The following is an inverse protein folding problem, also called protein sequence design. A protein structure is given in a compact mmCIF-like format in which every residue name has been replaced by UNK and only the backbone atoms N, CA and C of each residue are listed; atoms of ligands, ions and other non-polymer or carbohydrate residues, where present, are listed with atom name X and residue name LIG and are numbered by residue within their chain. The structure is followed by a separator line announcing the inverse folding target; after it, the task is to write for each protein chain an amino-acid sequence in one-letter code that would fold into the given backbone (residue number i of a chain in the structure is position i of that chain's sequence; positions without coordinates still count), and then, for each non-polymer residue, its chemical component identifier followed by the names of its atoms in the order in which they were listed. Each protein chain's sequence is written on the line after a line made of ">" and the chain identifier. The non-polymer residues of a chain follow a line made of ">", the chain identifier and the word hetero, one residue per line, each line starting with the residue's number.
data_IF_317886616877
#
_entry.id   IF_317886616877
#
_cell.length_a   1.000
_cell.length_b   1.000
_cell.length_c   1.000
_cell.angle_alpha   90.00
_cell.angle_beta   90.00
_cell.angle_gamma   90.00
#
_symmetry.space_group_name_H-M   'P 1'
#
loop_
_entity.id
_entity.type
_entity.pdbx_description
1 polymer ?
#
# COMPACT_ATOMS: atom_id res chain seq x y z
N UNK A 1 -14.12 5.06 -48.18
CA UNK A 1 -14.51 4.57 -47.15
C UNK A 1 -14.08 5.63 -46.04
N UNK A 2 -15.41 6.33 -45.37
CA UNK A 2 -14.67 7.25 -44.49
C UNK A 2 -14.08 6.44 -43.08
N UNK A 3 -12.53 6.94 -42.45
CA UNK A 3 -12.39 6.72 -41.46
C UNK A 3 -13.02 6.85 -40.33
N UNK A 4 -13.68 6.27 -39.42
CA UNK A 4 -14.27 5.77 -38.11
C UNK A 4 -13.79 7.10 -36.95
N UNK A 5 -14.44 7.10 -36.53
CA UNK A 5 -13.94 8.61 -34.91
C UNK A 5 -12.95 7.54 -34.35
N UNK A 6 -12.05 8.69 -33.69
CA UNK A 6 -11.17 7.73 -32.50
C UNK A 6 -11.81 8.38 -31.66
N UNK A 7 -12.25 7.38 -30.31
CA UNK A 7 -12.35 7.43 -29.17
C UNK A 7 -11.18 6.99 -27.93
N UNK A 8 -10.80 7.63 -27.48
CA UNK A 8 -10.07 6.95 -26.32
C UNK A 8 -10.24 6.36 -25.22
N UNK A 9 -9.66 5.36 -24.71
CA UNK A 9 -10.39 4.91 -23.63
C UNK A 9 -8.81 4.17 -22.94
N UNK A 10 -9.03 4.53 -21.70
CA UNK A 10 -7.67 3.62 -21.10
C UNK A 10 -7.38 2.32 -21.02
N UNK A 11 -6.60 1.62 -20.97
CA UNK A 11 -6.64 0.30 -21.25
C UNK A 11 -6.93 -0.36 -19.40
N UNK A 12 -6.78 0.08 -18.68
CA UNK A 12 -7.10 -0.34 -17.12
C UNK A 12 -7.64 0.79 -16.47
N UNK A 13 -8.86 0.71 -16.38
CA UNK A 13 -10.03 1.72 -15.45
C UNK A 13 -10.04 1.35 -14.36
N UNK A 14 -10.04 2.53 -13.61
CA UNK A 14 -9.34 2.71 -12.48
C UNK A 14 -11.33 2.55 -11.51
N UNK A 15 -11.01 1.23 -10.72
CA UNK A 15 -12.49 1.16 -9.91
C UNK A 15 -12.42 2.31 -8.23
N UNK A 16 -13.45 2.40 -7.74
CA UNK A 16 -13.56 3.21 -6.97
C UNK A 16 -12.45 2.30 -5.18
N UNK A 17 -11.71 3.62 -5.01
CA UNK A 17 -10.75 3.22 -3.84
C UNK A 17 -11.44 2.86 -2.85
N UNK A 18 -11.46 1.67 -2.16
CA UNK A 18 -12.12 1.48 -0.64
C UNK A 18 -10.96 1.53 0.58
N UNK A 19 -9.64 1.70 -0.10
CA UNK A 19 -8.39 1.65 1.37
C UNK A 19 -8.81 2.89 2.47
N UNK A 20 -8.19 2.28 3.92
CA UNK A 20 -8.31 3.49 4.76
C UNK A 20 -6.83 3.78 4.53
N UNK A 21 -6.76 5.34 5.12
CA UNK A 21 -5.38 5.97 4.77
C UNK A 21 -5.18 6.38 6.55
N UNK A 22 -4.24 6.44 6.63
CA UNK A 22 -3.42 7.26 8.58
C UNK A 22 -2.77 8.15 7.68
N UNK A 23 -2.65 9.57 8.17
CA UNK A 23 -1.71 10.58 8.42
C UNK A 23 -0.94 10.34 8.93
N UNK A 24 0.26 10.53 7.73
CA UNK A 24 1.32 10.21 8.63
C UNK A 24 2.11 11.70 9.04
N UNK A 25 1.83 12.78 8.38
CA UNK A 25 2.50 13.54 8.95
C UNK A 25 1.57 14.56 7.72
N UNK A 26 1.97 16.32 7.82
CA UNK A 26 1.48 17.27 7.11
C UNK A 26 2.77 18.31 6.53
N UNK A 27 3.65 17.81 7.28
CA UNK A 27 5.21 18.66 7.12
C UNK A 27 5.99 17.96 5.88
N UNK A 28 6.93 18.75 4.79
CA UNK A 28 7.38 18.30 3.92
C UNK A 28 6.30 18.18 2.70
N UNK A 29 5.08 18.84 2.65
CA UNK A 29 4.39 18.67 1.71
C UNK A 29 4.20 20.91 1.80
N UNK A 30 4.17 21.35 0.49
CA UNK A 30 3.84 23.14 0.22
C UNK A 30 2.86 23.01 -0.96
N UNK A 31 2.18 23.91 -1.46
CA UNK A 31 2.15 24.44 -2.32
C UNK A 31 2.37 25.07 -3.30
N UNK A 32 2.53 25.64 -4.12
CA UNK A 32 2.76 26.64 -4.80
C UNK A 32 2.39 26.98 -6.36
N UNK A 33 2.58 28.59 -6.98
CA UNK A 33 2.09 28.70 -8.27
C UNK A 33 2.95 29.10 -8.91
N UNK A 34 2.55 28.35 -10.41
CA UNK A 34 4.21 28.58 -11.72
C UNK A 34 3.41 28.70 -12.60
N UNK A 35 3.65 29.76 -13.67
CA UNK A 35 2.87 30.16 -14.88
C UNK A 35 1.05 30.06 -14.61
N UNK A 36 1.02 30.34 -13.33
CA UNK A 36 -0.63 30.35 -13.16
C UNK A 36 -1.30 28.84 -12.84
N UNK A 37 -0.61 27.91 -12.29
CA UNK A 37 -0.70 26.49 -11.90
C UNK A 37 -0.58 26.22 -10.81
N UNK A 38 -1.07 25.39 -9.86
CA UNK A 38 -1.17 25.20 -8.91
C UNK A 38 0.29 23.94 -8.97
N UNK A 39 1.06 23.84 -8.16
CA UNK A 39 2.27 22.55 -8.07
C UNK A 39 2.20 22.24 -6.32
N UNK A 40 2.26 21.12 -6.43
CA UNK A 40 2.85 20.00 -5.20
C UNK A 40 3.95 19.86 -5.02
N UNK A 41 4.58 20.57 -4.10
CA UNK A 41 6.05 20.44 -3.67
C UNK A 41 6.24 19.28 -2.92
N UNK A 42 6.78 18.52 -2.74
CA UNK A 42 6.77 17.82 -1.59
C UNK A 42 8.64 17.53 -1.45
N UNK A 43 9.12 17.71 -0.54
CA UNK A 43 10.54 17.28 0.25
C UNK A 43 10.63 15.67 -0.03
N UNK A 44 12.14 15.19 -0.28
CA UNK A 44 12.71 14.11 -0.59
C UNK A 44 12.29 13.54 0.88
N UNK A 45 12.81 14.15 2.21
CA UNK A 45 12.27 13.71 3.31
C UNK A 45 10.74 13.14 3.59
N UNK A 46 9.63 13.24 2.36
CA UNK A 46 8.10 12.97 2.70
C UNK A 46 8.68 11.39 1.94
N UNK A 47 9.31 11.41 1.04
CA UNK A 47 9.46 10.01 0.20
C UNK A 47 10.07 8.96 1.46
N UNK A 48 11.33 9.55 1.90
CA UNK A 48 11.81 8.38 2.94
C UNK A 48 10.86 8.27 3.96
N UNK A 49 10.11 9.21 4.70
CA UNK A 49 9.50 8.72 5.62
C UNK A 49 8.34 7.77 5.47
N UNK A 50 7.50 7.69 3.97
CA UNK A 50 6.61 7.28 3.65
C UNK A 50 6.73 5.81 3.36
N UNK A 51 8.37 5.50 2.87
CA UNK A 51 9.00 4.02 2.12
C UNK A 51 9.40 3.37 4.05
N UNK A 52 9.94 4.31 5.07
CA UNK A 52 10.42 3.72 6.08
C UNK A 52 9.02 3.10 6.77
N UNK A 53 7.72 3.99 6.83
CA UNK A 53 6.68 3.41 7.49
C UNK A 53 6.02 2.47 6.57
N UNK A 54 6.06 2.68 4.87
CA UNK A 54 5.38 1.44 4.48
C UNK A 54 5.90 0.39 4.78
N UNK A 55 7.07 0.41 5.01
CA UNK A 55 7.95 -0.80 4.63
C UNK A 55 8.14 -1.80 6.23
N UNK A 56 8.21 -0.68 6.95
CA UNK A 56 7.50 -1.11 8.41
C UNK A 56 6.27 -1.19 8.69
N UNK A 57 5.25 -1.21 8.38
CA UNK A 57 3.89 -1.42 8.43
C UNK A 57 3.82 -2.49 7.64
N UNK A 58 4.11 -3.28 6.09
CA UNK A 58 4.11 -4.63 5.66
C UNK A 58 5.08 -5.53 6.26
N UNK A 59 6.14 -4.93 6.87
CA UNK A 59 6.54 -6.26 7.56
C UNK A 59 6.19 -7.12 9.04
N UNK A 60 5.17 -6.23 9.59
CA UNK A 60 4.54 -6.29 10.74
C UNK A 60 2.84 -6.69 11.18
N UNK A 61 2.66 -6.15 10.08
CA UNK A 61 0.94 -6.04 9.85
C UNK A 61 0.43 -6.85 9.25
N UNK A 62 -0.71 -6.93 9.06
CA UNK A 62 -1.43 -7.54 7.41
C UNK A 62 -2.86 -6.57 7.52
N UNK A 63 -3.09 -6.82 5.86
CA UNK A 63 -4.43 -6.70 6.03
C UNK A 63 -5.73 -7.11 6.66
N UNK A 64 -6.94 -6.57 7.14
CA UNK A 64 -8.05 -6.58 7.58
C UNK A 64 -8.61 -8.20 6.76
N UNK A 65 -8.97 -7.61 5.88
CA UNK A 65 -9.53 -8.44 4.43
C UNK A 65 -8.57 -9.51 4.49
N UNK A 66 -7.73 -9.93 4.90
CA UNK A 66 -6.78 -11.58 4.93
C UNK A 66 -6.94 -12.09 5.90
N UNK A 67 -6.67 -11.33 7.51
CA UNK A 67 -7.01 -12.02 8.54
C UNK A 67 -8.40 -12.57 8.51
N UNK A 68 -9.39 -12.04 8.28
CA UNK A 68 -10.76 -12.12 8.19
C UNK A 68 -11.01 -13.27 7.24
N UNK A 69 -10.24 -13.60 5.90
CA UNK A 69 -10.25 -14.74 5.61
C UNK A 69 -9.66 -15.92 6.32
N UNK A 70 -7.99 -15.45 6.44
CA UNK A 70 -7.80 -16.89 7.54
C UNK A 70 -8.53 -17.12 9.01
N UNK A 71 -9.07 -15.99 9.21
CA UNK A 71 -10.16 -16.54 10.68
C UNK A 71 -11.38 -17.65 10.25
N UNK A 72 -11.77 -16.90 9.37
CA UNK A 72 -13.28 -17.68 8.51
C UNK A 72 -12.99 -19.32 8.62
N UNK A 73 -11.24 -20.18 8.05
CA UNK A 73 -11.19 -21.27 8.32
C UNK A 73 -11.56 -21.81 9.43
N UNK A 74 -10.86 -20.78 10.60
CA UNK A 74 -11.54 -21.65 12.05
C UNK A 74 -13.01 -22.03 12.18
N UNK A 75 -13.63 -21.95 11.69
CA UNK A 75 -15.28 -21.72 11.42
C UNK A 75 -16.10 -22.25 10.13
N UNK A 76 -15.03 -22.59 8.99
CA UNK A 76 -15.94 -23.68 8.15
C UNK A 76 -15.70 -25.23 8.17
N UNK A 77 -17.04 -25.52 8.58
CA UNK A 77 -17.52 -26.87 8.52
C UNK A 77 -16.64 -28.30 7.49
N UNK A 78 -15.98 -27.27 6.62
CA UNK A 78 -14.99 -28.32 5.37
C UNK A 78 -13.89 -28.74 5.45
N UNK A 79 -13.50 -27.31 6.86
CA UNK A 79 -11.75 -26.55 6.56
C UNK A 79 -11.71 -28.20 7.39
N UNK A 80 -10.22 -29.40 7.37
CA UNK A 80 -9.57 -30.06 8.02
C UNK A 80 -9.03 -29.71 9.04
N UNK A 81 -8.49 -30.62 9.67
CA UNK A 81 -8.01 -30.36 11.08
C UNK A 81 -6.72 -29.67 10.96
N UNK A 82 -6.01 -29.77 9.82
CA UNK A 82 -4.82 -29.34 9.63
C UNK A 82 -4.86 -27.93 9.04
N UNK A 83 -5.73 -27.49 8.40
CA UNK A 83 -6.36 -26.37 8.01
C UNK A 83 -6.58 -25.51 9.39
N UNK A 84 -7.21 -26.04 9.80
CA UNK A 84 -7.07 -24.99 10.79
C UNK A 84 -6.43 -24.84 11.94
N UNK A 85 -5.46 -26.05 12.16
CA UNK A 85 -4.14 -25.88 12.97
C UNK A 85 -3.24 -24.65 12.18
N UNK A 86 -3.09 -24.99 11.02
CA UNK A 86 -2.31 -23.64 10.04
C UNK A 86 -2.67 -22.01 10.30
N UNK A 87 -4.56 -22.02 10.15
CA UNK A 87 -4.79 -21.24 10.50
C UNK A 87 -4.66 -19.84 11.92
N UNK A 88 -4.62 -20.76 12.89
CA UNK A 88 -4.91 -20.63 13.98
C UNK A 88 -3.37 -20.35 14.32
N UNK A 89 -2.20 -21.09 13.74
CA UNK A 89 -0.79 -20.79 13.98
C UNK A 89 -0.48 -19.26 13.16
N UNK A 90 -0.97 -19.13 11.80
CA UNK A 90 -0.84 -17.88 11.41
C UNK A 90 -1.14 -16.67 11.66
N UNK A 91 -2.64 -16.75 12.53
CA UNK A 91 -3.00 -15.90 13.24
C UNK A 91 -2.63 -15.43 14.89
N UNK A 92 -1.59 -16.27 15.44
CA UNK A 92 -1.65 -16.37 16.81
C UNK A 92 0.25 -15.25 16.19
N UNK A 93 1.04 -15.96 14.91
CA UNK A 93 1.83 -15.50 14.44
C UNK A 93 1.76 -13.86 14.39
N UNK A 94 0.63 -13.65 13.56
CA UNK A 94 0.16 -11.81 13.18
C UNK A 94 0.24 -11.12 14.36
N UNK A 95 -0.41 -11.61 15.34
CA UNK A 95 -0.66 -11.54 16.67
C UNK A 95 0.65 -10.58 17.52
N UNK A 96 1.64 -11.49 17.32
CA UNK A 96 3.18 -11.69 18.29
C UNK A 96 3.81 -10.52 16.84
N UNK A 97 3.73 -10.22 15.77
CA UNK A 97 4.22 -9.90 14.70
C UNK A 97 3.76 -7.93 15.18
N UNK A 98 2.23 -8.14 15.30
CA UNK A 98 2.24 -6.63 15.82
C UNK A 98 2.25 -5.97 16.58
N UNK A 99 3.22 -6.44 17.14
CA UNK A 99 4.07 -5.68 18.23
C UNK A 99 5.11 -5.24 18.08
N UNK A 100 5.61 -5.66 16.90
CA UNK A 100 6.51 -4.52 15.87
C UNK A 100 8.34 -4.99 16.70
N UNK A 101 8.41 -5.98 17.47
CA UNK A 101 9.57 -7.07 17.40
C UNK A 101 9.91 -7.79 16.83
N UNK A 102 9.34 -8.62 16.15
CA UNK A 102 9.57 -9.69 15.37
C UNK A 102 8.95 -9.91 14.03
N UNK A 103 9.47 -9.47 13.03
CA UNK A 103 8.64 -9.76 11.75
C UNK A 103 7.52 -11.14 11.63
N UNK A 104 6.77 -10.84 10.47
CA UNK A 104 5.83 -11.48 10.38
C UNK A 104 6.48 -12.89 9.85
N UNK A 105 7.27 -13.06 8.99
CA UNK A 105 8.31 -13.93 8.25
C UNK A 105 9.71 -13.66 8.40
N UNK A 106 10.55 -14.43 8.60
CA UNK A 106 12.41 -14.33 8.87
C UNK A 106 12.55 -14.18 7.50
N UNK A 107 12.02 -13.96 6.13
CA UNK A 107 12.32 -13.74 4.77
C UNK A 107 11.19 -12.33 4.90
N UNK A 108 11.75 -11.19 5.11
CA UNK A 108 11.47 -9.88 5.01
C UNK A 108 11.52 -9.07 3.30
N UNK A 109 11.92 -10.50 2.62
CA UNK A 109 11.39 -9.82 1.20
C UNK A 109 12.19 -8.95 0.41
N UNK A 110 12.36 -8.37 -0.63
CA UNK A 110 12.67 -7.30 -1.44
C UNK A 110 11.91 -5.94 -1.06
N UNK A 111 12.55 -4.93 -1.28
CA UNK A 111 11.84 -3.62 -0.94
C UNK A 111 11.31 -3.78 -2.43
N UNK A 112 10.07 -3.41 -2.95
CA UNK A 112 9.57 -3.21 -4.35
C UNK A 112 8.88 -1.95 -4.11
N UNK A 113 9.04 -0.82 -4.50
CA UNK A 113 8.00 0.52 -4.69
C UNK A 113 7.67 0.63 -6.45
N UNK A 114 6.44 1.08 -5.91
CA UNK A 114 5.55 1.82 -7.18
C UNK A 114 5.12 3.32 -7.47
N UNK A 115 5.99 4.26 -7.68
CA UNK A 115 5.20 5.67 -7.63
C UNK A 115 4.89 6.16 -8.78
N UNK A 116 3.70 6.65 -8.96
CA UNK A 116 3.11 7.46 -9.97
C UNK A 116 3.06 8.86 -9.22
N UNK A 117 4.04 9.54 -10.63
CA UNK A 117 3.98 11.06 -9.97
C UNK A 117 3.34 11.81 -11.06
N UNK A 118 2.05 12.67 -10.11
CA UNK A 118 1.35 13.57 -11.51
C UNK A 118 2.84 14.55 -12.17
N UNK A 119 2.34 15.23 -13.29
CA UNK A 119 2.81 16.55 -13.52
C UNK A 119 2.95 17.55 -12.81
N UNK A 120 2.20 17.68 -12.16
CA UNK A 120 2.34 18.96 -10.57
C UNK A 120 2.82 18.59 -9.68
N UNK A 121 3.43 17.36 -9.29
CA UNK A 121 4.28 16.80 -8.46
C UNK A 121 5.77 17.32 -8.38
N UNK A 122 6.10 17.99 -8.15
CA UNK A 122 7.36 18.32 -7.86
C UNK A 122 8.05 18.37 -6.70
N UNK A 123 9.37 16.88 -6.64
CA UNK A 123 10.07 16.30 -5.69
C UNK A 123 11.71 16.82 -5.83
N UNK A 124 11.74 17.70 -6.72
CA UNK A 124 13.47 17.76 -7.16
C UNK A 124 13.63 17.13 -7.68
N UNK A 125 14.46 15.83 -7.82
CA UNK A 125 15.22 15.30 -8.71
C UNK A 125 15.58 14.03 -7.74
N UNK A 126 16.19 12.97 -8.46
CA UNK A 126 16.40 12.00 -7.23
C UNK A 126 15.30 11.43 -6.39
N UNK A 127 14.20 10.90 -6.96
CA UNK A 127 13.22 10.24 -6.11
C UNK A 127 13.68 8.91 -5.24
N UNK A 128 14.72 7.92 -6.29
CA UNK A 128 15.45 6.97 -5.85
C UNK A 128 16.29 7.37 -4.40
#
# INVERSE_FOLDING_TARGET
>A
MATPEFIYQDPFPLEKDGTKYRLLTREHVSVSRFEGREILKVEPEALTLIAGEGLRDISFLLRTAHLEKVAAILKDPQASDNDRYVALTMLRNADISSKGILPFCQDTGTATIFGKKGQQVWTGARDE
#
